data_IF_120088025926
#
_entry.id   IF_120088025926
#
_cell.length_a   1.000
_cell.length_b   1.000
_cell.length_c   1.000
_cell.angle_alpha   90.00
_cell.angle_beta   90.00
_cell.angle_gamma   90.00
#
_symmetry.space_group_name_H-M   'P 1'
#
loop_
_entity.id
_entity.type
_entity.pdbx_description
1 polymer ?
#
# COMPACT_ATOMS: atom_id res chain seq x y z
N UNK A 1 11.08 33.72 -2.20
CA UNK A 1 10.35 32.75 -3.53
C UNK A 1 8.91 33.97 -3.80
N UNK A 2 8.59 33.99 -2.33
CA UNK A 2 7.02 34.59 -2.33
C UNK A 2 7.02 36.08 -2.68
N UNK A 3 8.23 36.58 -1.91
CA UNK A 3 8.43 38.18 -2.19
C UNK A 3 8.91 38.23 -3.50
N UNK A 4 9.31 36.99 -4.19
CA UNK A 4 10.08 37.63 -5.95
C UNK A 4 11.15 38.48 -6.13
N UNK A 5 12.27 38.24 -4.87
CA UNK A 5 13.35 39.20 -4.55
C UNK A 5 14.19 38.37 -5.54
N UNK A 6 15.29 38.76 -6.26
CA UNK A 6 15.94 38.44 -6.91
C UNK A 6 17.17 37.97 -6.19
N UNK A 7 17.20 37.63 -5.13
CA UNK A 7 18.45 37.49 -4.07
C UNK A 7 17.82 37.37 -2.47
N UNK A 8 18.21 36.46 -2.19
CA UNK A 8 17.87 35.68 -0.83
C UNK A 8 18.61 35.30 -0.09
N UNK A 9 19.63 35.68 1.29
CA UNK A 9 20.59 35.56 1.91
C UNK A 9 19.93 34.01 2.83
N UNK A 10 20.52 33.40 2.71
CA UNK A 10 20.77 32.12 2.89
C UNK A 10 22.36 31.39 3.99
N UNK A 11 22.11 31.53 4.94
CA UNK A 11 22.96 31.66 6.25
C UNK A 11 24.27 32.66 6.12
N UNK A 12 25.66 32.62 5.37
CA UNK A 12 26.52 33.66 4.93
C UNK A 12 26.21 33.81 3.57
N UNK A 13 25.26 32.97 2.76
CA UNK A 13 25.90 33.25 1.15
C UNK A 13 24.61 34.13 0.65
N UNK A 14 24.58 35.18 -0.37
CA UNK A 14 23.80 35.34 -1.16
C UNK A 14 23.40 34.62 -2.17
N UNK A 15 22.57 34.03 -2.21
CA UNK A 15 21.93 33.09 -3.51
C UNK A 15 20.80 34.00 -4.05
N UNK A 16 21.08 33.64 -5.77
CA UNK A 16 19.96 33.85 -6.78
C UNK A 16 19.10 33.35 -6.41
N UNK A 17 17.68 33.62 -6.77
CA UNK A 17 16.79 32.86 -6.94
C UNK A 17 15.89 33.24 -8.52
N UNK A 18 15.96 32.14 -8.81
CA UNK A 18 15.06 32.54 -10.16
C UNK A 18 13.40 32.66 -10.32
N UNK A 19 12.97 33.55 -11.08
CA UNK A 19 12.11 33.53 -10.89
C UNK A 19 10.81 32.48 -10.81
N UNK A 20 10.80 31.49 -11.82
CA UNK A 20 10.69 30.48 -12.19
C UNK A 20 10.61 28.82 -11.09
N UNK A 21 11.24 29.78 -9.78
CA UNK A 21 11.58 28.65 -8.56
C UNK A 21 10.47 28.31 -8.08
N UNK A 22 9.66 27.24 -8.15
CA UNK A 22 8.43 26.75 -6.86
C UNK A 22 8.81 25.60 -6.11
N UNK A 23 8.20 25.96 -5.19
CA UNK A 23 8.72 25.06 -3.64
C UNK A 23 7.13 24.35 -3.91
N UNK A 24 7.47 23.05 -3.87
CA UNK A 24 6.18 22.03 -3.53
C UNK A 24 6.88 20.75 -2.45
N UNK A 25 5.81 20.36 -1.57
CA UNK A 25 5.87 19.41 -0.53
C UNK A 25 4.85 18.86 -0.58
N UNK A 26 4.92 17.50 -0.15
CA UNK A 26 3.63 16.22 0.28
C UNK A 26 3.95 15.85 2.03
N UNK A 27 2.75 15.53 2.44
CA UNK A 27 2.36 15.12 3.40
C UNK A 27 1.71 14.54 3.33
N UNK A 28 1.56 13.06 4.41
CA UNK A 28 -0.12 12.28 4.32
C UNK A 28 -0.33 12.67 6.18
N UNK A 29 -1.57 13.22 6.18
CA UNK A 29 -1.96 13.62 7.36
C UNK A 29 -2.01 12.27 8.21
N UNK A 30 -1.77 12.53 9.82
CA UNK A 30 -2.27 11.09 10.42
C UNK A 30 -1.13 10.29 10.19
N UNK A 31 -0.39 10.29 9.44
CA UNK A 31 1.38 8.99 9.84
C UNK A 31 1.58 9.56 11.14
N UNK A 32 2.08 8.28 11.78
CA UNK A 32 3.01 8.17 13.30
C UNK A 32 4.26 8.20 12.79
N UNK A 33 4.68 9.27 13.93
CA UNK A 33 6.04 9.25 14.13
C UNK A 33 6.58 10.82 12.79
N UNK A 34 5.52 11.32 12.08
CA UNK A 34 6.01 12.70 11.13
C UNK A 34 5.19 13.67 11.82
N UNK A 35 6.32 14.90 11.96
CA UNK A 35 5.85 16.04 12.41
C UNK A 35 4.92 16.65 11.81
N UNK A 36 3.84 16.73 12.09
CA UNK A 36 2.94 18.14 10.81
C UNK A 36 3.74 19.53 10.42
N UNK A 37 3.51 19.89 9.99
CA UNK A 37 4.16 21.24 9.34
C UNK A 37 3.92 22.05 10.12
N UNK A 38 4.72 23.27 11.02
CA UNK A 38 4.13 24.38 11.60
C UNK A 38 3.37 25.27 11.25
N UNK A 39 2.03 25.78 12.02
CA UNK A 39 0.94 26.54 11.27
C UNK A 39 1.61 27.72 10.46
N UNK A 40 2.85 28.26 11.08
CA UNK A 40 3.77 29.58 10.47
C UNK A 40 3.99 29.26 9.14
N UNK A 41 4.60 28.22 8.83
CA UNK A 41 4.88 28.00 7.34
C UNK A 41 3.70 27.09 6.77
N UNK A 42 2.92 26.44 7.24
CA UNK A 42 1.70 26.05 6.62
C UNK A 42 1.09 26.85 5.53
N UNK A 43 0.91 28.04 6.41
CA UNK A 43 -0.02 29.61 5.91
C UNK A 43 1.06 29.69 4.68
N UNK A 44 1.80 29.57 4.39
CA UNK A 44 2.43 29.67 3.25
C UNK A 44 2.90 28.83 2.25
N UNK A 45 2.17 28.01 1.87
CA UNK A 45 1.74 27.06 1.03
C UNK A 45 0.11 27.04 0.32
N UNK A 46 0.15 26.74 -0.58
CA UNK A 46 -1.45 26.14 -1.16
C UNK A 46 -1.69 24.97 -0.83
N UNK A 47 -2.64 24.58 0.52
CA UNK A 47 -3.31 23.38 0.27
C UNK A 47 -3.96 22.66 -0.90
N UNK A 48 -3.31 21.77 -1.37
CA UNK A 48 -4.74 21.11 -2.04
C UNK A 48 -4.58 19.08 -1.70
N UNK A 49 -5.87 18.85 -1.69
CA UNK A 49 -6.15 17.89 -1.31
C UNK A 49 -6.45 16.86 -2.04
N UNK A 50 -5.90 15.03 -1.88
CA UNK A 50 -4.98 14.28 -2.82
C UNK A 50 -6.59 13.25 -2.11
N UNK A 51 -7.04 13.06 -3.37
CA UNK A 51 -7.89 11.77 -2.91
C UNK A 51 -7.63 10.38 -2.73
N UNK A 52 -7.94 9.38 -1.60
CA UNK A 52 -6.98 8.17 -1.93
C UNK A 52 -7.62 7.71 -3.25
N UNK A 53 -6.81 6.98 -3.62
CA UNK A 53 -6.76 5.82 -5.07
C UNK A 53 -7.61 5.08 -4.63
N UNK A 54 -8.05 4.25 -6.01
CA UNK A 54 -9.07 2.75 -6.33
C UNK A 54 -8.26 2.11 -6.17
N UNK A 55 -8.41 1.12 -5.11
CA UNK A 55 -7.33 0.13 -4.94
C UNK A 55 -7.74 -0.93 -5.62
N UNK A 56 -8.75 -1.12 -6.20
CA UNK A 56 -9.45 -2.53 -6.94
C UNK A 56 -9.25 -1.85 -8.49
N UNK A 57 -8.86 -0.95 -8.53
CA UNK A 57 -8.79 -0.78 -10.36
C UNK A 57 -7.36 -0.75 -10.31
N UNK A 58 -6.29 -0.15 -9.38
CA UNK A 58 -5.11 0.00 -9.61
C UNK A 58 -4.21 -1.22 -9.21
N UNK A 59 -5.06 -2.51 -8.27
CA UNK A 59 -4.77 -3.92 -8.28
C UNK A 59 -5.38 -4.35 -10.07
N UNK A 60 -6.96 -4.33 -10.26
CA UNK A 60 -6.63 -4.84 -11.53
C UNK A 60 -5.77 -4.84 -12.85
N UNK A 61 -5.53 -3.58 -12.88
CA UNK A 61 -4.24 -3.25 -13.85
C UNK A 61 -2.59 -3.81 -13.61
N UNK A 62 -2.75 -3.80 -12.56
CA UNK A 62 -1.39 -4.63 -11.92
C UNK A 62 -1.29 -6.18 -12.54
N UNK A 63 -1.96 -6.57 -11.68
CA UNK A 63 -2.75 -8.34 -11.74
C UNK A 63 -2.38 -8.60 -13.76
N UNK A 64 -3.34 -7.61 -14.21
CA UNK A 64 -3.32 -7.55 -15.86
C UNK A 64 -2.26 -7.56 -16.41
N UNK A 65 -1.54 -7.00 -16.07
CA UNK A 65 0.15 -6.60 -16.53
C UNK A 65 1.24 -7.76 -16.34
N UNK A 66 0.83 -8.52 -14.97
CA UNK A 66 1.34 -9.83 -14.65
C UNK A 66 0.98 -10.85 -15.05
N UNK A 67 -0.56 -10.76 -15.98
CA UNK A 67 -0.72 -11.89 -17.18
C UNK A 67 -1.49 -12.79 -16.23
N UNK A 68 -2.01 -12.52 -15.31
CA UNK A 68 -3.72 -13.10 -15.04
C UNK A 68 -4.61 -12.85 -15.23
N UNK A 69 -5.16 -14.57 -15.77
CA UNK A 69 -6.40 -14.33 -16.31
C UNK A 69 -7.73 -13.66 -15.48
N UNK A 70 -7.53 -13.71 -14.19
CA UNK A 70 -8.66 -13.70 -13.51
C UNK A 70 -8.32 -12.23 -13.04
N UNK A 71 -7.67 -11.52 -12.80
CA UNK A 71 -7.16 -10.01 -12.56
C UNK A 71 -8.37 -9.20 -12.00
N UNK A 72 -9.65 -9.37 -12.13
CA UNK A 72 -10.93 -8.75 -11.26
C UNK A 72 -11.18 -9.24 -10.45
N UNK A 73 -11.26 -10.69 -10.38
CA UNK A 73 -12.17 -11.28 -8.77
C UNK A 73 -10.57 -11.21 -7.92
N UNK A 74 -9.62 -11.61 -8.62
CA UNK A 74 -7.91 -11.64 -7.27
C UNK A 74 -8.03 -9.96 -7.22
N UNK A 75 -8.37 -9.39 -7.91
CA UNK A 75 -8.23 -7.52 -7.17
C UNK A 75 -8.83 -7.48 -6.30
N UNK A 76 -9.98 -7.80 -6.37
CA UNK A 76 -10.87 -7.74 -4.99
C UNK A 76 -10.40 -8.19 -4.21
N UNK A 77 -10.07 -9.45 -4.17
CA UNK A 77 -10.19 -10.57 -2.79
C UNK A 77 -8.72 -9.89 -2.13
N UNK A 78 -8.14 -9.66 -3.33
CA UNK A 78 -6.56 -9.29 -2.53
C UNK A 78 -7.05 -7.83 -1.54
N UNK A 79 -7.65 -6.92 -2.35
CA UNK A 79 -7.69 -5.31 -1.95
C UNK A 79 -8.87 -5.92 -0.28
N UNK A 80 -10.04 -6.88 -0.44
CA UNK A 80 -10.74 -6.82 0.80
C UNK A 80 -9.70 -7.86 1.68
N UNK A 81 -8.60 -8.55 1.31
CA UNK A 81 -7.83 -9.38 2.87
C UNK A 81 -7.06 -7.84 2.99
N UNK A 82 -6.39 -7.30 2.52
CA UNK A 82 -5.73 -5.80 2.99
C UNK A 82 -6.76 -5.06 3.93
N UNK A 83 -8.00 -4.41 3.36
CA UNK A 83 -9.18 -4.22 4.24
C UNK A 83 -9.23 -4.56 5.57
N UNK A 84 -9.36 -5.93 5.25
CA UNK A 84 -9.26 -6.85 7.23
C UNK A 84 -8.11 -6.87 7.89
N UNK A 85 -7.51 -7.12 7.23
CA UNK A 85 -5.97 -6.88 8.06
C UNK A 85 -5.86 -5.63 8.43
N UNK A 86 -6.21 -4.25 7.92
CA UNK A 86 -6.01 -2.96 8.70
C UNK A 86 -7.11 -3.08 9.65
N UNK A 87 -7.89 -3.13 9.50
CA UNK A 87 -9.48 -3.28 10.74
C UNK A 87 -9.01 -4.20 11.15
N UNK A 88 -8.18 -5.73 11.47
CA UNK A 88 -8.58 -6.53 12.70
C UNK A 88 -7.25 -6.67 13.17
N UNK A 89 -5.84 -6.27 12.79
CA UNK A 89 -4.57 -5.84 13.10
C UNK A 89 -4.70 -5.47 14.09
N UNK A 90 -3.79 -5.83 15.34
CA UNK A 90 -3.27 -4.51 15.95
C UNK A 90 -2.69 -3.26 15.87
N UNK A 91 -2.83 -2.10 16.06
CA UNK A 91 -2.50 -0.61 14.96
C UNK A 91 -0.89 -0.68 15.67
N UNK A 92 -0.09 -1.14 14.80
CA UNK A 92 1.31 -0.98 14.95
C UNK A 92 2.11 -0.26 14.08
N UNK A 93 2.83 0.68 14.05
CA UNK A 93 3.49 1.71 13.71
C UNK A 93 4.23 1.43 12.35
N UNK A 94 4.64 -0.09 12.24
CA UNK A 94 5.48 -0.57 11.18
C UNK A 94 4.44 -1.78 10.23
N UNK A 95 3.01 -1.55 10.69
CA UNK A 95 2.27 -2.07 9.92
C UNK A 95 1.74 -0.98 8.58
N UNK A 96 2.20 -1.61 7.46
CA UNK A 96 1.98 -0.58 6.23
C UNK A 96 0.89 -1.82 5.63
N UNK A 97 -0.23 -1.52 5.39
CA UNK A 97 -1.51 -1.87 4.73
C UNK A 97 -2.27 -1.11 3.23
N UNK A 98 -1.02 -0.01 3.25
CA UNK A 98 -1.32 1.04 2.18
C UNK A 98 -1.20 0.14 0.75
N UNK A 99 -1.39 1.10 -0.36
CA UNK A 99 -1.52 0.90 -1.21
C UNK A 99 0.39 0.01 -2.11
N UNK A 100 0.95 0.56 -1.49
CA UNK A 100 2.86 0.08 -1.35
C UNK A 100 2.93 -1.13 -1.14
N UNK A 101 1.93 -1.81 -0.01
CA UNK A 101 2.08 -2.84 0.42
C UNK A 101 1.39 -4.08 -0.84
N UNK A 102 0.05 -3.68 -0.81
CA UNK A 102 -0.61 -4.04 -2.22
C UNK A 102 -0.28 -4.57 -3.23
N UNK A 103 0.67 -3.27 -3.61
CA UNK A 103 1.46 -3.51 -5.38
C UNK A 103 2.76 -4.23 -4.60
N UNK A 104 3.10 -3.81 -3.74
CA UNK A 104 4.24 -5.48 -3.69
C UNK A 104 4.38 -7.02 -3.81
N UNK A 105 2.65 -7.12 -3.23
CA UNK A 105 2.46 -7.86 -3.77
C UNK A 105 2.04 -9.09 -4.42
N UNK A 106 1.54 -7.53 -5.28
CA UNK A 106 1.04 -8.11 -6.49
C UNK A 106 2.13 -8.42 -7.44
N UNK A 107 3.21 -7.77 -7.31
CA UNK A 107 4.73 -7.57 -8.14
C UNK A 107 5.22 -9.03 -7.85
N UNK A 108 5.20 -9.81 -6.48
CA UNK A 108 5.59 -10.91 -5.70
C UNK A 108 5.03 -12.09 -6.64
N UNK A 109 3.77 -11.69 -6.72
CA UNK A 109 3.24 -13.14 -7.41
C UNK A 109 3.01 -12.89 -8.65
N UNK A 110 2.93 -12.13 -9.67
CA UNK A 110 3.73 -12.09 -10.91
C UNK A 110 4.71 -12.69 -10.87
N UNK A 111 5.97 -12.86 -10.37
CA UNK A 111 7.65 -13.28 -10.12
C UNK A 111 6.94 -14.53 -10.13
N UNK A 112 6.31 -15.34 -8.73
CA UNK A 112 5.95 -16.05 -8.43
C UNK A 112 5.00 -17.29 -10.21
N UNK A 113 4.67 -16.54 -10.67
CA UNK A 113 3.49 -17.05 -11.55
C UNK A 113 4.64 -17.07 -12.64
N UNK A 114 5.68 -16.41 -13.29
CA UNK A 114 6.64 -16.52 -14.02
C UNK A 114 7.80 -17.84 -14.05
N UNK A 115 8.40 -17.94 -12.43
CA UNK A 115 8.58 -19.50 -12.27
C UNK A 115 8.31 -20.61 -12.33
N UNK A 116 6.81 -20.40 -11.72
CA UNK A 116 5.88 -21.82 -12.02
C UNK A 116 4.27 -21.30 -12.94
N UNK A 117 4.04 -21.45 -13.77
CA UNK A 117 3.20 -21.06 -14.60
C UNK A 117 2.13 -22.05 -14.53
N UNK A 118 2.34 -23.48 -14.53
CA UNK A 118 1.14 -24.27 -13.91
C UNK A 118 0.36 -24.37 -12.27
N UNK A 119 0.82 -23.59 -11.41
CA UNK A 119 0.47 -23.80 -9.99
C UNK A 119 -1.14 -22.27 -10.36
N UNK A 120 -2.14 -23.20 -10.21
CA UNK A 120 -3.19 -22.11 -9.84
C UNK A 120 -3.33 -20.49 -9.93
N UNK A 121 -3.53 -19.78 -10.34
CA UNK A 121 -3.38 -18.20 -9.76
C UNK A 121 -3.80 -17.90 -8.45
N UNK A 122 -4.73 -18.70 -7.86
CA UNK A 122 -5.42 -18.29 -6.83
C UNK A 122 -4.32 -18.66 -5.51
N UNK A 123 -3.65 -20.03 -5.89
CA UNK A 123 -2.89 -19.98 -4.66
C UNK A 123 -1.27 -19.72 -4.69
N UNK A 124 -1.09 -19.13 -6.41
CA UNK A 124 -0.41 -18.49 -6.56
C UNK A 124 -0.26 -16.59 -5.65
N UNK A 125 -1.27 -15.92 -5.59
CA UNK A 125 -2.21 -15.29 -4.49
C UNK A 125 -1.67 -14.89 -3.17
N UNK A 126 -1.97 -16.00 -3.04
CA UNK A 126 -2.38 -16.55 -1.23
C UNK A 126 -0.29 -16.54 -0.89
N UNK A 127 0.03 -17.38 -1.63
CA UNK A 127 1.18 -17.63 -1.31
C UNK A 127 2.19 -16.11 -1.38
N UNK A 128 1.57 -15.28 -2.06
CA UNK A 128 2.71 -14.52 -2.51
C UNK A 128 2.60 -12.94 -1.21
N UNK A 129 1.19 -13.22 -1.13
CA UNK A 129 0.42 -12.39 0.44
C UNK A 129 1.25 -12.93 1.74
N UNK A 130 0.86 -14.21 1.81
CA UNK A 130 1.66 -14.99 2.92
C UNK A 130 3.02 -14.83 3.27
N UNK A 131 3.98 -14.34 2.09
CA UNK A 131 5.69 -14.11 2.05
C UNK A 131 5.67 -13.06 2.44
N UNK A 132 5.17 -12.62 1.76
CA UNK A 132 5.37 -10.88 2.26
C UNK A 132 4.70 -10.16 3.60
N UNK A 133 4.06 -10.97 4.14
CA UNK A 133 3.20 -10.15 5.04
C UNK A 133 3.85 -11.25 6.65
N UNK A 134 3.90 -12.41 6.48
CA UNK A 134 4.47 -13.21 7.55
C UNK A 134 5.71 -12.61 8.24
N UNK A 135 6.96 -12.15 7.69
CA UNK A 135 8.05 -11.11 8.66
C UNK A 135 7.79 -10.41 9.11
N UNK A 136 6.60 -9.48 8.97
CA UNK A 136 6.21 -7.84 8.93
C UNK A 136 5.09 -8.53 10.25
N UNK A 137 4.62 -9.51 10.96
CA UNK A 137 3.84 -9.94 11.70
C UNK A 137 4.67 -10.19 13.08
N UNK A 138 4.67 -9.17 14.23
CA UNK A 138 5.00 -9.86 15.28
C UNK A 138 4.79 -11.11 16.11
N UNK A 139 5.50 -11.41 16.74
CA UNK A 139 4.85 -12.43 18.07
C UNK A 139 3.76 -12.81 18.32
N UNK A 140 2.97 -11.48 18.80
CA UNK A 140 1.75 -11.85 19.23
C UNK A 140 0.56 -12.32 18.29
N UNK A 141 1.14 -11.97 16.92
CA UNK A 141 0.41 -12.75 15.60
C UNK A 141 0.37 -13.98 15.67
N UNK A 142 2.06 -14.67 16.33
CA UNK A 142 2.00 -15.89 16.32
C UNK A 142 0.86 -16.67 17.30
N UNK A 143 0.21 -16.00 18.12
CA UNK A 143 -1.13 -16.68 18.69
C UNK A 143 -1.97 -17.26 17.97
N UNK A 144 -2.12 -16.11 17.30
CA UNK A 144 -3.79 -16.32 16.29
C UNK A 144 -2.50 -17.05 14.78
N UNK A 145 -2.59 -18.29 14.90
CA UNK A 145 -1.86 -18.99 13.69
C UNK A 145 -1.68 -18.34 12.42
N UNK A 146 -0.71 -17.65 11.24
CA UNK A 146 -0.99 -17.47 10.49
C UNK A 146 -1.65 -17.80 9.58
N UNK A 147 -1.81 -19.28 9.22
CA UNK A 147 -3.10 -20.30 8.44
C UNK A 147 -3.78 -19.84 9.40
N UNK A 148 -4.02 -20.13 10.34
CA UNK A 148 -5.63 -19.98 11.19
C UNK A 148 -6.17 -18.43 10.51
N UNK A 149 -5.65 -17.60 10.50
CA UNK A 149 -5.85 -15.76 9.90
C UNK A 149 -5.88 -16.04 8.76
N UNK A 150 -5.12 -16.03 7.52
CA UNK A 150 -5.45 -16.52 6.30
C UNK A 150 -6.54 -17.50 5.78
N UNK A 151 -6.57 -18.34 6.60
CA UNK A 151 -7.34 -19.65 6.29
C UNK A 151 -8.72 -18.95 6.41
N UNK A 152 -9.06 -18.32 7.91
CA UNK A 152 -10.40 -17.62 8.37
C UNK A 152 -10.88 -16.54 7.15
N UNK A 153 -9.89 -15.52 7.07
CA UNK A 153 -10.04 -14.39 6.28
C UNK A 153 -10.34 -14.92 5.28
N UNK A 154 -10.16 -16.04 4.42
CA UNK A 154 -10.24 -16.48 3.28
C UNK A 154 -11.48 -17.40 2.87
N UNK A 155 -12.06 -18.42 4.46
CA UNK A 155 -13.10 -18.62 4.23
C UNK A 155 -14.14 -17.08 4.21
N UNK A 156 -13.93 -16.07 5.05
CA UNK A 156 -14.79 -15.35 5.13
C UNK A 156 -15.16 -14.88 3.80
N UNK A 157 -14.24 -14.44 3.16
CA UNK A 157 -13.93 -14.01 1.58
C UNK A 157 -14.88 -14.94 1.10
N UNK A 158 -14.45 -16.27 0.90
CA UNK A 158 -14.77 -17.30 0.06
C UNK A 158 -16.79 -17.64 0.34
N UNK A 159 -17.66 -17.77 1.58
CA UNK A 159 -18.42 -17.81 2.41
C UNK A 159 -19.45 -16.17 1.39
N UNK A 160 -18.45 -15.28 1.25
CA UNK A 160 -19.33 -13.75 0.56
C UNK A 160 -18.97 -14.29 -1.00
N UNK A 161 -18.37 -14.84 -1.63
CA UNK A 161 -18.43 -14.80 -3.29
C UNK A 161 -18.01 -16.55 -3.85
N UNK A 162 -19.04 -17.07 -3.38
CA UNK A 162 -18.49 -18.69 -4.15
C UNK A 162 -17.04 -19.45 -4.52
N UNK A 163 -16.47 -19.22 -2.97
CA UNK A 163 -14.80 -19.40 -3.16
C UNK A 163 -14.91 -20.99 -3.35
N UNK A 164 -14.50 -21.62 -4.57
CA UNK A 164 -14.55 -23.33 -4.19
C UNK A 164 -13.31 -23.51 -3.59
N UNK A 165 -13.66 -24.03 -1.87
CA UNK A 165 -12.86 -24.48 -1.15
C UNK A 165 -12.33 -26.20 -1.49
N UNK A 166 -11.40 -26.41 -2.29
CA UNK A 166 -11.46 -27.61 -2.50
C UNK A 166 -9.72 -27.81 -1.48
N UNK A 167 -10.17 -29.07 -1.08
CA UNK A 167 -9.36 -29.37 0.26
C UNK A 167 -8.35 -30.43 -0.66
N UNK A 168 -6.87 -30.00 -0.30
CA UNK A 168 -5.88 -30.92 -0.18
C UNK A 168 -5.24 -30.06 0.75
#
# INVERSE_FOLDING_TARGET
IRKKEPSTPFGELNIQVQKDTGLFITMNPGYAGRSELPDNLACLFRPVAMMAPDFNAIAKITLMSEGFKQNEALAKKVVTIYELMKNQLSKQDHYDFGMRAVKSVLTAAGRIKRERPDIEEITVAIKAIRDMNLPKSTCLSYLFNPQSFLTAVMQTTARQNDWPLDRT
#
